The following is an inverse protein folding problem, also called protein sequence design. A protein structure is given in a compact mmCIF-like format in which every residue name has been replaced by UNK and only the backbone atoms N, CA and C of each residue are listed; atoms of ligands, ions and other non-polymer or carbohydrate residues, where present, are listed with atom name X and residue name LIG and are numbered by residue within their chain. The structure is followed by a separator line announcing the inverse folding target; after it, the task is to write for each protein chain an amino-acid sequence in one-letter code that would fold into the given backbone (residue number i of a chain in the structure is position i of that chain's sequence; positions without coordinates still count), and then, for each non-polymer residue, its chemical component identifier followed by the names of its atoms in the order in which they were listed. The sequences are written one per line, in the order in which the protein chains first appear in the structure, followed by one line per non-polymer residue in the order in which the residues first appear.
data_IF_239973688752
#
_entry.id   IF_239973688752
#
_cell.length_a   1.000
_cell.length_b   1.000
_cell.length_c   1.000
_cell.angle_alpha   90.00
_cell.angle_beta   90.00
_cell.angle_gamma   90.00
#
_symmetry.space_group_name_H-M   'P 1'
#
loop_
_entity.id
_entity.type
_entity.pdbx_description
1 polymer ?
#
# COMPACT_ATOMS: atom_id res chain seq x y z
N UNK A 1 -27.66 -38.13 7.36
CA UNK A 1 -28.59 -37.69 7.94
C UNK A 1 -28.65 -36.13 8.65
N UNK A 2 -28.19 -35.36 9.40
CA UNK A 2 -27.95 -34.12 10.07
C UNK A 2 -27.32 -33.09 8.94
N UNK A 3 -27.61 -33.37 7.95
CA UNK A 3 -26.90 -32.37 6.50
C UNK A 3 -28.27 -31.72 5.67
N UNK A 4 -29.48 -32.50 5.86
CA UNK A 4 -30.73 -31.92 5.61
C UNK A 4 -31.43 -31.29 6.23
N UNK A 5 -31.65 -31.68 7.69
CA UNK A 5 -31.93 -30.95 9.10
C UNK A 5 -31.57 -29.29 9.02
N UNK A 6 -30.58 -29.54 9.33
CA UNK A 6 -29.89 -27.65 9.24
C UNK A 6 -30.25 -26.62 8.36
N UNK A 7 -29.49 -27.40 7.38
CA UNK A 7 -29.91 -26.39 6.25
C UNK A 7 -31.69 -26.43 5.63
N UNK A 8 -32.80 -26.99 5.96
CA UNK A 8 -34.15 -27.16 5.77
C UNK A 8 -34.13 -25.79 6.87
N UNK A 9 -34.18 -25.78 8.05
CA UNK A 9 -34.00 -24.73 9.18
C UNK A 9 -33.57 -23.10 8.87
N UNK A 10 -32.20 -23.27 8.38
CA UNK A 10 -31.78 -22.19 8.04
C UNK A 10 -32.81 -21.41 6.53
N UNK A 11 -33.09 -22.47 5.87
CA UNK A 11 -33.89 -22.23 4.68
C UNK A 11 -35.01 -22.22 4.50
N UNK A 12 -35.71 -22.65 5.86
CA UNK A 12 -36.82 -22.15 6.11
C UNK A 12 -37.32 -20.71 6.72
N UNK A 13 -36.04 -20.17 8.30
CA UNK A 13 -35.83 -19.03 8.33
C UNK A 13 -35.59 -18.06 7.33
N UNK A 14 -35.17 -18.26 6.29
CA UNK A 14 -34.96 -17.42 5.01
C UNK A 14 -36.22 -17.15 4.21
N UNK A 15 -37.38 -18.11 4.26
CA UNK A 15 -38.20 -18.03 3.47
C UNK A 15 -39.37 -17.80 4.17
N UNK A 16 -39.90 -18.24 5.33
CA UNK A 16 -40.66 -17.79 6.39
C UNK A 16 -40.76 -16.13 7.11
N UNK A 17 -39.44 -15.76 7.20
CA UNK A 17 -38.81 -14.78 8.34
C UNK A 17 -38.65 -13.45 7.78
N UNK A 18 -38.96 -12.85 6.41
CA UNK A 18 -38.40 -11.87 6.26
C UNK A 18 -36.72 -11.38 5.95
N UNK A 19 -36.35 -12.46 6.33
CA UNK A 19 -34.64 -12.47 5.91
C UNK A 19 -33.80 -12.66 4.59
N UNK A 20 -32.94 -11.29 4.96
CA UNK A 20 -32.07 -10.94 3.70
C UNK A 20 -30.46 -11.85 4.02
N UNK A 21 -30.77 -12.83 5.49
CA UNK A 21 -29.16 -13.28 5.46
C UNK A 21 -30.01 -14.61 5.73
N UNK A 22 -28.69 -14.99 4.57
CA UNK A 22 -28.51 -16.69 4.82
C UNK A 22 -27.28 -17.07 5.14
N UNK A 23 -27.49 -17.89 6.39
CA UNK A 23 -26.09 -18.52 7.34
C UNK A 23 -25.77 -19.77 6.98
N UNK A 24 -24.90 -20.33 6.31
CA UNK A 24 -24.46 -22.07 5.74
C UNK A 24 -22.84 -22.32 6.12
N UNK A 25 -23.10 -21.49 7.11
CA UNK A 25 -21.46 -22.23 7.69
C UNK A 25 -21.50 -23.27 7.90
N UNK A 26 -20.34 -23.33 8.49
CA UNK A 26 -19.88 -25.07 8.80
C UNK A 26 -21.13 -26.43 7.95
N UNK A 27 -21.86 -26.02 6.65
CA UNK A 27 -22.66 -26.74 6.26
C UNK A 27 -21.69 -28.20 5.36
N UNK A 28 -20.71 -28.49 5.61
CA UNK A 28 -20.16 -29.08 5.05
C UNK A 28 -20.33 -29.36 3.08
N UNK A 29 -20.70 -28.13 2.73
CA UNK A 29 -20.98 -28.24 1.28
C UNK A 29 -19.53 -27.53 0.49
N UNK A 30 -20.30 -28.67 -0.34
CA UNK A 30 -18.86 -29.23 -1.74
C UNK A 30 -19.39 -28.16 -2.92
N UNK A 31 -20.75 -27.42 -2.65
CA UNK A 31 -20.95 -26.40 -4.09
C UNK A 31 -22.10 -25.68 -3.36
N UNK A 32 -21.94 -24.38 -3.91
CA UNK A 32 -23.40 -23.78 -3.62
C UNK A 32 -25.02 -24.25 -3.59
N UNK A 33 -25.84 -24.60 -3.37
CA UNK A 33 -27.22 -24.97 -3.70
C UNK A 33 -27.91 -23.98 -4.48
N UNK A 34 -28.49 -24.65 -5.92
CA UNK A 34 -29.40 -23.84 -6.28
C UNK A 34 -30.04 -23.21 -6.12
N UNK A 35 -31.06 -23.78 -4.71
CA UNK A 35 -32.06 -22.85 -4.45
C UNK A 35 -31.04 -21.14 -3.50
N UNK A 36 -29.91 -21.29 -3.15
CA UNK A 36 -29.95 -19.92 -3.08
C UNK A 36 -29.79 -19.04 -3.75
N UNK A 37 -29.85 -19.20 -5.40
CA UNK A 37 -30.20 -18.26 -6.51
C UNK A 37 -31.57 -17.97 -6.44
N UNK A 38 -32.50 -18.09 -5.56
CA UNK A 38 -34.16 -18.21 -5.75
C UNK A 38 -34.61 -16.96 -4.50
N UNK A 39 -33.55 -16.30 -3.99
CA UNK A 39 -33.73 -15.63 -2.88
C UNK A 39 -33.27 -14.12 -3.06
N UNK A 40 -34.00 -13.68 -4.39
CA UNK A 40 -34.40 -12.22 -4.52
C UNK A 40 -33.37 -11.24 -3.57
N UNK A 41 -33.83 -11.08 -2.47
CA UNK A 41 -33.91 -9.72 -1.85
C UNK A 41 -32.63 -10.42 -0.65
N UNK A 42 -31.61 -11.57 -1.03
CA UNK A 42 -30.74 -11.68 0.24
C UNK A 42 -29.78 -10.80 -0.33
N UNK A 43 -28.79 -10.58 0.75
CA UNK A 43 -28.36 -9.00 1.19
C UNK A 43 -26.91 -9.43 1.64
N UNK A 44 -27.16 -10.57 2.53
CA UNK A 44 -25.60 -11.24 3.31
C UNK A 44 -26.26 -13.11 2.98
N UNK A 45 -24.78 -13.59 2.85
CA UNK A 45 -24.59 -14.67 1.98
C UNK A 45 -22.98 -15.10 3.07
N UNK A 46 -23.33 -16.11 3.94
CA UNK A 46 -22.23 -16.18 5.26
C UNK A 46 -22.39 -17.91 4.68
N UNK A 47 -20.59 -18.59 4.01
CA UNK A 47 -20.44 -19.70 3.46
C UNK A 47 -19.24 -20.22 3.90
N UNK A 48 -18.85 -19.72 4.96
CA UNK A 48 -17.42 -20.24 5.50
C UNK A 48 -17.52 -21.68 6.28
N UNK A 49 -16.03 -21.99 6.33
CA UNK A 49 -16.29 -23.05 6.42
C UNK A 49 -16.73 -24.28 5.87
N UNK A 50 -16.74 -24.40 4.67
CA UNK A 50 -17.38 -25.58 3.84
C UNK A 50 -16.06 -25.91 2.87
N UNK A 51 -16.35 -27.01 1.69
CA UNK A 51 -15.63 -27.47 0.81
C UNK A 51 -15.95 -27.18 -0.47
N UNK A 52 -16.73 -25.71 -0.48
CA UNK A 52 -16.94 -25.39 -1.85
C UNK A 52 -15.32 -24.77 -2.66
N UNK A 53 -15.35 -25.55 -3.87
CA UNK A 53 -13.82 -25.15 -5.61
C UNK A 53 -14.49 -24.09 -6.12
N UNK A 54 -16.17 -24.11 -6.30
CA UNK A 54 -16.16 -23.08 -6.79
C UNK A 54 -17.57 -22.65 -7.27
N UNK A 55 -17.98 -21.65 -7.64
CA UNK A 55 -19.40 -20.77 -7.66
C UNK A 55 -20.01 -21.48 -8.65
N UNK A 56 -21.16 -21.62 -9.06
CA UNK A 56 -22.29 -21.81 -10.23
C UNK A 56 -22.46 -20.55 -10.93
N UNK A 57 -22.53 -20.75 -12.04
CA UNK A 57 -23.25 -19.66 -13.24
C UNK A 57 -24.49 -19.07 -12.37
N UNK A 58 -25.06 -19.48 -11.74
CA UNK A 58 -26.64 -19.10 -11.41
C UNK A 58 -26.55 -18.36 -10.19
N UNK A 59 -25.20 -17.81 -9.74
CA UNK A 59 -24.98 -17.08 -8.73
C UNK A 59 -25.05 -15.55 -9.30
N UNK A 60 -25.11 -15.42 -10.58
CA UNK A 60 -24.78 -13.97 -10.62
C UNK A 60 -26.41 -13.06 -10.72
N UNK A 61 -27.33 -14.13 -9.99
CA UNK A 61 -28.59 -13.14 -9.94
C UNK A 61 -28.88 -12.80 -8.51
N UNK A 62 -28.04 -12.78 -7.54
CA UNK A 62 -28.15 -12.23 -6.35
C UNK A 62 -27.54 -10.94 -6.67
N UNK A 63 -28.17 -9.91 -7.14
CA UNK A 63 -27.83 -8.53 -8.00
C UNK A 63 -27.88 -8.05 -6.80
N UNK A 64 -28.68 -7.97 -5.56
CA UNK A 64 -29.00 -7.40 -4.11
C UNK A 64 -27.55 -7.93 -3.22
N UNK A 65 -26.79 -8.77 -3.17
CA UNK A 65 -25.96 -9.34 -2.44
C UNK A 65 -24.78 -8.24 -2.58
N UNK A 66 -24.85 -7.85 -0.66
CA UNK A 66 -23.96 -7.11 -0.45
C UNK A 66 -22.17 -7.16 0.41
N UNK A 67 -22.85 -8.68 1.23
CA UNK A 67 -21.42 -9.38 1.79
C UNK A 67 -21.85 -10.90 1.51
N UNK A 68 -20.89 -11.13 1.19
CA UNK A 68 -20.13 -12.56 0.67
C UNK A 68 -19.09 -13.14 1.57
N UNK A 69 -19.10 -14.04 2.68
CA UNK A 69 -18.05 -14.78 3.23
C UNK A 69 -17.87 -16.31 2.52
N UNK A 70 -17.04 -16.59 2.15
CA UNK A 70 -16.50 -17.58 1.27
C UNK A 70 -15.21 -18.40 2.20
N UNK A 71 -14.94 -17.87 3.52
CA UNK A 71 -13.80 -17.82 3.70
C UNK A 71 -14.01 -19.45 4.52
N UNK A 72 -12.68 -19.80 4.52
CA UNK A 72 -12.02 -21.56 4.69
C UNK A 72 -12.80 -22.12 3.92
N UNK A 73 -12.80 -21.97 2.40
CA UNK A 73 -12.87 -22.86 1.75
C UNK A 73 -12.44 -23.60 0.65
N UNK A 74 -12.43 -24.16 -0.43
CA UNK A 74 -11.39 -25.03 -1.35
C UNK A 74 -10.69 -24.30 -2.99
N UNK A 75 -11.75 -22.72 -3.12
CA UNK A 75 -11.25 -21.79 -3.99
C UNK A 75 -9.81 -22.08 -4.52
N UNK A 76 -9.60 -22.10 -6.02
CA UNK A 76 -8.23 -22.31 -6.21
C UNK A 76 -8.25 -20.79 -7.02
N UNK A 77 -9.30 -20.31 -7.46
CA UNK A 77 -9.22 -19.20 -8.51
C UNK A 77 -9.91 -18.22 -8.06
N UNK A 78 -10.04 -16.58 -8.33
CA UNK A 78 -10.67 -15.81 -7.96
C UNK A 78 -12.00 -15.81 -8.87
N UNK A 79 -13.26 -16.46 -8.26
CA UNK A 79 -14.40 -16.78 -8.95
C UNK A 79 -15.06 -15.53 -9.73
N UNK A 80 -14.80 -15.99 -11.31
CA UNK A 80 -15.37 -14.50 -12.11
C UNK A 80 -17.04 -14.08 -12.09
N UNK A 81 -17.55 -15.73 -11.39
CA UNK A 81 -18.81 -14.57 -10.89
C UNK A 81 -19.17 -13.98 -10.27
N UNK A 82 -18.16 -13.43 -9.49
CA UNK A 82 -18.39 -12.15 -8.48
C UNK A 82 -18.10 -10.72 -9.26
N UNK A 83 -18.24 -10.93 -10.39
CA UNK A 83 -18.36 -9.79 -11.44
C UNK A 83 -19.47 -9.44 -11.61
N UNK A 84 -20.30 -10.04 -11.40
CA UNK A 84 -21.98 -9.57 -11.87
C UNK A 84 -22.32 -8.92 -10.63
N UNK A 85 -21.81 -8.76 -9.36
CA UNK A 85 -22.29 -8.69 -7.81
C UNK A 85 -22.22 -7.60 -8.13
N UNK A 86 -22.21 -5.78 -8.42
CA UNK A 86 -22.24 -4.85 -8.50
C UNK A 86 -22.51 -4.34 -6.89
N UNK A 87 -23.56 -4.94 -6.21
CA UNK A 87 -24.04 -4.33 -5.27
C UNK A 87 -23.30 -4.51 -4.15
N UNK A 88 -21.73 -6.15 -4.20
CA UNK A 88 -21.01 -6.29 -3.46
C UNK A 88 -19.97 -4.79 -2.71
N UNK A 89 -20.22 -4.91 -1.10
CA UNK A 89 -19.40 -4.02 -0.43
C UNK A 89 -18.48 -4.77 0.34
N UNK A 90 -18.72 -6.34 0.66
CA UNK A 90 -17.60 -6.79 1.41
C UNK A 90 -17.53 -8.39 1.11
N UNK A 91 -16.24 -8.75 0.40
CA UNK A 91 -15.90 -9.92 0.20
C UNK A 91 -14.82 -10.70 0.90
N UNK A 92 -15.36 -11.67 1.27
CA UNK A 92 -14.01 -12.77 2.16
C UNK A 92 -14.11 -13.81 1.92
N UNK A 93 -12.51 -14.07 1.14
CA UNK A 93 -12.31 -14.77 0.42
C UNK A 93 -11.10 -15.70 1.35
N UNK A 94 -10.85 -15.43 2.67
CA UNK A 94 -9.67 -15.17 3.55
C UNK A 94 -9.25 -17.59 3.46
N UNK A 95 -8.17 -18.27 3.56
CA UNK A 95 -8.25 -19.08 4.07
C UNK A 95 -8.60 -19.93 2.78
N UNK A 96 -8.45 -20.27 1.45
CA UNK A 96 -8.71 -20.39 0.20
C UNK A 96 -7.65 -21.61 -0.26
N UNK A 97 -7.33 -21.68 -1.55
CA UNK A 97 -6.33 -21.94 -2.29
C UNK A 97 -6.06 -21.10 -3.64
N UNK A 98 -6.50 -20.03 -3.40
CA UNK A 98 -6.27 -18.65 -4.42
C UNK A 98 -5.38 -18.61 -5.11
N UNK A 99 -4.57 -18.71 -6.57
CA UNK A 99 -3.04 -18.78 -6.71
C UNK A 99 -3.12 -17.41 -8.04
N UNK A 100 -4.59 -17.46 -8.59
CA UNK A 100 -4.52 -16.56 -9.62
C UNK A 100 -6.03 -15.53 -9.29
N UNK A 101 -5.53 -13.91 -9.71
CA UNK A 101 -6.42 -13.04 -9.48
C UNK A 101 -6.64 -12.90 -10.96
N UNK A 102 -8.00 -13.50 -11.87
CA UNK A 102 -7.79 -12.74 -13.43
C UNK A 102 -8.44 -11.66 -13.21
N UNK A 103 -8.02 -10.54 -14.13
CA UNK A 103 -8.39 -9.26 -14.94
C UNK A 103 -9.81 -9.56 -14.99
N UNK A 104 -10.42 -10.50 -15.66
CA UNK A 104 -11.62 -10.33 -16.04
C UNK A 104 -12.65 -10.64 -14.62
N UNK A 105 -12.02 -11.15 -13.76
CA UNK A 105 -13.02 -11.26 -12.02
C UNK A 105 -12.85 -9.85 -11.67
N UNK A 106 -12.40 -9.28 -11.84
CA UNK A 106 -11.97 -7.33 -11.55
C UNK A 106 -12.69 -6.38 -12.54
N UNK A 107 -12.16 -6.67 -13.21
CA UNK A 107 -13.07 -6.32 -14.60
C UNK A 107 -12.28 -5.73 -15.57
N UNK A 108 -12.66 -6.64 -16.90
CA UNK A 108 -11.87 -6.11 -18.18
C UNK A 108 -11.53 -4.47 -19.11
N UNK A 109 -10.25 -4.27 -19.52
CA UNK A 109 -10.00 -3.24 -20.15
C UNK A 109 -11.01 -2.90 -21.38
N UNK A 110 -12.03 -4.04 -21.98
CA UNK A 110 -13.28 -3.85 -22.70
C UNK A 110 -14.36 -3.27 -22.34
N UNK A 111 -15.15 -2.82 -22.83
CA UNK A 111 -16.57 -2.23 -22.63
C UNK A 111 -17.85 -3.02 -22.60
N UNK A 112 -17.62 -4.21 -21.80
CA UNK A 112 -18.43 -5.14 -22.01
C UNK A 112 -19.66 -5.01 -20.44
N UNK A 113 -20.19 -4.01 -20.25
CA UNK A 113 -21.01 -3.37 -19.31
C UNK A 113 -21.51 -4.21 -18.46
N UNK A 114 -21.11 -5.18 -18.01
CA UNK A 114 -22.04 -6.07 -16.64
C UNK A 114 -21.13 -5.72 -15.51
N UNK A 115 -21.76 -5.40 -14.21
CA UNK A 115 -21.23 -5.61 -12.59
C UNK A 115 -20.12 -5.62 -11.95
N UNK A 116 -19.39 -4.71 -12.40
CA UNK A 116 -17.94 -4.16 -11.62
C UNK A 116 -17.84 -4.24 -9.83
N UNK A 117 -17.01 -4.64 -9.13
CA UNK A 117 -16.51 -4.88 -7.89
C UNK A 117 -16.18 -3.40 -7.45
N UNK A 118 -17.17 -1.97 -7.53
CA UNK A 118 -16.29 -0.85 -7.86
C UNK A 118 -17.54 -0.64 -6.01
N UNK A 119 -18.04 -1.17 -5.64
CA UNK A 119 -19.01 -1.04 -4.59
C UNK A 119 -18.03 -1.75 -3.36
N UNK A 120 -17.38 -2.57 -3.55
CA UNK A 120 -16.85 -2.86 -2.53
C UNK A 120 -15.67 -1.76 -1.85
N UNK A 121 -15.93 -2.31 -0.43
CA UNK A 121 -15.22 -1.22 0.32
C UNK A 121 -14.21 -2.32 1.47
N UNK A 122 -15.17 -3.70 1.45
CA UNK A 122 -13.81 -4.67 2.02
C UNK A 122 -13.84 -5.55 1.59
N UNK A 123 -12.15 -5.78 1.19
CA UNK A 123 -11.52 -7.14 0.74
C UNK A 123 -10.65 -8.11 1.47
N UNK A 124 -11.24 -8.78 2.19
CA UNK A 124 -10.21 -10.15 2.68
C UNK A 124 -9.67 -11.37 1.90
N UNK A 125 -8.40 -11.54 1.29
CA UNK A 125 -7.56 -12.48 0.54
C UNK A 125 -6.82 -13.07 1.62
N UNK A 126 -6.66 -13.02 2.90
CA UNK A 126 -5.88 -13.48 3.56
C UNK A 126 -5.33 -15.17 3.94
N UNK A 127 -4.58 -15.82 3.76
CA UNK A 127 -3.95 -16.93 3.76
C UNK A 127 -4.45 -17.96 2.45
N UNK A 128 -4.22 -17.43 1.42
CA UNK A 128 -4.01 -18.03 -0.03
C UNK A 128 -2.48 -17.87 -0.52
N UNK A 129 -2.46 -18.56 -1.99
CA UNK A 129 -1.41 -18.63 -2.54
C UNK A 129 -1.19 -17.51 -3.76
N UNK A 130 -1.94 -16.12 -3.78
CA UNK A 130 -2.07 -15.47 -4.82
C UNK A 130 -0.23 -14.93 -5.04
N UNK A 131 0.06 -15.18 -5.79
CA UNK A 131 1.35 -14.65 -6.51
C UNK A 131 1.59 -13.29 -6.79
N UNK A 132 0.13 -12.51 -8.21
CA UNK A 132 0.93 -11.36 -8.29
C UNK A 132 -0.99 -11.08 -8.12
N UNK A 133 -1.19 -9.60 -8.22
CA UNK A 133 -2.26 -8.75 -8.14
C UNK A 133 -2.30 -8.03 -10.05
N UNK A 134 -3.39 -8.53 -10.14
CA UNK A 134 -4.43 -7.04 -11.97
C UNK A 134 -3.78 -5.83 -11.68
N UNK A 135 -3.55 -5.49 -12.43
CA UNK A 135 -3.69 -3.84 -12.64
C UNK A 135 -5.13 -3.34 -12.57
N UNK A 136 -6.11 -3.93 -12.81
CA UNK A 136 -7.35 -3.79 -12.53
C UNK A 136 -7.90 -3.95 -11.03
N UNK A 137 -7.19 -4.60 -10.28
CA UNK A 137 -7.63 -4.10 -8.57
C UNK A 137 -7.81 -2.18 -8.24
N UNK A 138 -7.17 -1.56 -9.10
CA UNK A 138 -7.31 -0.14 -9.10
C UNK A 138 -8.52 0.48 -9.71
N UNK A 139 -9.59 -0.57 -9.95
CA UNK A 139 -10.97 -0.63 -10.15
C UNK A 139 -11.95 0.04 -9.20
N UNK A 140 -11.15 -0.66 -8.14
CA UNK A 140 -11.93 -0.73 -6.78
C UNK A 140 -11.82 0.18 -5.87
N UNK A 141 -12.65 1.21 -6.57
CA UNK A 141 -12.20 3.07 -6.16
C UNK A 141 -12.88 3.10 -4.86
N UNK A 142 -13.72 1.98 -4.41
CA UNK A 142 -14.56 2.30 -2.93
C UNK A 142 -13.90 1.80 -1.85
N UNK A 143 -12.91 0.87 -1.90
CA UNK A 143 -11.92 0.17 -1.40
C UNK A 143 -11.62 1.15 -0.15
N UNK A 144 -11.92 -0.07 1.27
CA UNK A 144 -11.33 1.19 2.23
C UNK A 144 -10.22 0.15 2.83
N UNK A 145 -10.77 -1.36 2.74
CA UNK A 145 -9.81 -1.92 3.55
C UNK A 145 -9.62 -3.13 2.68
N UNK A 146 -8.09 -2.86 2.62
CA UNK A 146 -7.43 -4.32 1.78
C UNK A 146 -6.58 -4.97 2.44
N UNK A 147 -6.93 -6.34 2.76
CA UNK A 147 -6.18 -6.92 3.33
C UNK A 147 -5.64 -8.65 2.51
N UNK A 148 -4.50 -9.16 1.93
CA UNK A 148 -3.80 -10.28 1.33
C UNK A 148 -2.77 -10.59 2.54
N UNK A 149 -2.88 -11.11 3.85
CA UNK A 149 -1.65 -11.69 4.84
C UNK A 149 -1.45 -12.68 4.56
N UNK A 150 -0.38 -13.39 4.54
CA UNK A 150 0.04 -14.54 4.34
C UNK A 150 -0.76 -15.17 2.84
N UNK A 151 0.32 -14.56 2.14
CA UNK A 151 0.41 -14.92 0.75
C UNK A 151 2.00 -15.12 0.07
N UNK A 152 1.72 -14.99 -1.34
CA UNK A 152 2.74 -15.19 -1.89
C UNK A 152 3.54 -13.79 -2.73
N UNK A 153 2.83 -12.86 -2.74
CA UNK A 153 2.43 -11.79 -3.12
C UNK A 153 4.25 -11.38 -3.66
N UNK A 154 4.73 -11.16 -4.69
CA UNK A 154 5.84 -10.59 -5.11
C UNK A 154 6.16 -9.08 -5.42
N UNK A 155 5.36 -8.66 -6.09
CA UNK A 155 4.55 -7.17 -6.58
C UNK A 155 3.82 -6.72 -6.29
N UNK A 156 3.43 -5.29 -5.53
CA UNK A 156 2.25 -4.53 -5.78
C UNK A 156 2.24 -3.87 -6.68
N UNK A 157 1.28 -3.95 -7.68
CA UNK A 157 0.62 -3.06 -9.10
C UNK A 157 0.83 -1.57 -8.82
N UNK A 158 1.27 -0.67 -9.80
CA UNK A 158 0.99 0.79 -9.34
C UNK A 158 -0.15 1.64 -9.47
N UNK A 159 -1.33 0.17 -9.95
CA UNK A 159 -2.65 0.92 -10.00
C UNK A 159 -3.25 1.12 -8.62
N UNK A 160 -2.31 0.36 -7.43
CA UNK A 160 -3.04 0.10 -5.91
C UNK A 160 -3.47 1.93 -5.64
N UNK A 161 -1.87 3.02 -6.27
CA UNK A 161 -2.81 4.40 -6.24
C UNK A 161 -4.09 4.73 -6.55
N UNK A 162 -4.31 4.00 -7.26
CA UNK A 162 -5.71 4.39 -7.75
C UNK A 162 -7.05 4.21 -6.68
N UNK A 163 -7.19 3.36 -5.60
CA UNK A 163 -7.69 3.25 -4.53
C UNK A 163 -7.71 4.48 -3.43
N UNK A 164 -8.25 5.63 -4.04
CA UNK A 164 -8.18 7.02 -3.11
C UNK A 164 -8.89 7.10 -2.01
N UNK A 165 -9.56 6.00 -1.59
CA UNK A 165 -10.45 5.70 -0.46
C UNK A 165 -10.18 4.53 0.56
N UNK A 166 -8.40 4.18 0.08
CA UNK A 166 -7.97 3.37 0.99
C UNK A 166 -7.46 3.76 2.37
N UNK A 167 -8.12 2.71 3.48
CA UNK A 167 -7.51 3.35 5.32
C UNK A 167 -6.59 2.24 5.55
N UNK A 168 -7.02 1.30 5.63
CA UNK A 168 -6.33 0.33 5.54
C UNK A 168 -5.38 -1.02 4.92
N UNK A 169 -3.97 -1.57 4.33
CA UNK A 169 -3.75 -1.98 4.00
C UNK A 169 -2.71 -3.15 4.73
N UNK A 170 -2.75 -4.64 4.54
CA UNK A 170 -1.99 -5.11 5.24
C UNK A 170 -2.01 -6.26 4.42
N UNK A 171 -0.63 -6.27 4.02
CA UNK A 171 0.37 -7.17 2.83
C UNK A 171 1.47 -8.34 3.94
N UNK A 172 1.06 -7.86 5.02
CA UNK A 172 1.70 -9.32 5.99
C UNK A 172 2.19 -10.42 5.87
N UNK A 173 3.53 -11.08 5.78
CA UNK A 173 3.75 -12.40 5.19
C UNK A 173 3.22 -12.60 3.65
N UNK A 174 4.63 -11.78 3.14
CA UNK A 174 4.37 -12.06 1.42
C UNK A 174 5.75 -12.15 1.05
N UNK A 175 6.47 -11.56 -0.43
CA UNK A 175 7.44 -12.00 -0.94
C UNK A 175 7.80 -10.72 -1.18
N UNK A 176 7.23 -9.19 -1.58
CA UNK A 176 7.34 -7.91 -1.75
C UNK A 176 8.35 -7.55 -1.46
N UNK A 177 9.44 -7.53 -2.33
CA UNK A 177 11.24 -6.36 -2.80
C UNK A 177 10.84 -4.95 -2.70
N UNK A 178 9.82 -4.56 -3.28
CA UNK A 178 9.55 -3.11 -2.92
C UNK A 178 8.04 -2.30 -2.78
N UNK A 179 7.99 -1.67 -3.08
CA UNK A 179 6.46 -0.86 -2.64
C UNK A 179 6.43 0.06 -3.80
N UNK A 180 5.14 0.16 -4.48
CA UNK A 180 5.26 1.03 -5.63
C UNK A 180 5.29 2.65 -4.85
N UNK A 181 5.63 3.68 -5.78
CA UNK A 181 5.64 4.69 -5.18
C UNK A 181 4.54 5.49 -5.75
N UNK A 182 3.34 4.81 -6.46
CA UNK A 182 1.61 5.40 -6.50
C UNK A 182 1.05 4.97 -5.01
N UNK A 183 1.48 3.98 -4.01
CA UNK A 183 0.81 3.98 -3.52
C UNK A 183 0.82 5.31 -2.43
N UNK A 184 1.86 5.84 -2.53
CA UNK A 184 1.30 7.47 -1.68
C UNK A 184 0.59 7.97 -2.07
N UNK A 185 -0.38 7.89 -3.32
CA UNK A 185 -1.27 8.53 -3.94
C UNK A 185 -2.45 8.21 -3.42
N UNK A 186 -2.35 6.99 -2.46
CA UNK A 186 -3.66 6.79 -1.05
C UNK A 186 -3.89 7.44 0.18
N UNK A 187 -4.34 9.15 -0.03
CA UNK A 187 -4.26 9.87 1.15
C UNK A 187 -4.68 10.08 2.25
N UNK A 188 -5.42 8.68 1.88
CA UNK A 188 -6.54 8.83 3.10
C UNK A 188 -6.23 7.07 4.10
N UNK A 189 -5.19 6.97 3.40
CA UNK A 189 -4.52 5.68 4.15
C UNK A 189 -3.98 6.00 5.56
N UNK A 190 -4.50 4.90 6.63
CA UNK A 190 -4.47 5.36 8.00
C UNK A 190 -3.09 4.05 8.66
N UNK A 191 -3.23 3.07 7.86
CA UNK A 191 -2.50 1.76 8.69
C UNK A 191 -1.98 0.96 7.22
N UNK A 192 -0.41 0.93 7.15
CA UNK A 192 0.02 0.33 6.63
C UNK A 192 1.02 -1.05 7.11
N UNK A 193 0.51 -2.12 6.84
CA UNK A 193 1.39 -3.50 7.62
C UNK A 193 1.85 -4.31 6.27
N UNK A 194 3.25 -3.97 6.13
CA UNK A 194 3.78 -4.69 5.20
C UNK A 194 5.21 -5.61 5.85
N UNK A 195 4.78 -5.99 7.22
CA UNK A 195 5.67 -6.95 7.99
C UNK A 195 5.82 -8.14 7.49
N UNK A 196 7.33 -8.71 7.48
CA UNK A 196 7.39 -9.59 7.26
C UNK A 196 7.83 -10.09 5.66
N UNK A 197 8.08 -8.92 4.78
CA UNK A 197 8.09 -8.87 3.71
C UNK A 197 9.93 -9.15 3.26
N UNK A 198 10.64 -8.98 1.77
CA UNK A 198 11.53 -8.75 1.10
C UNK A 198 12.22 -7.08 1.52
N UNK A 199 11.42 -6.43 1.64
CA UNK A 199 11.42 -4.47 1.10
C UNK A 199 12.85 -4.80 1.88
N UNK A 200 14.04 -3.74 1.11
CA UNK A 200 14.96 -3.04 1.11
C UNK A 200 14.97 -1.88 1.25
N UNK A 201 13.87 -0.79 1.03
CA UNK A 201 13.72 0.02 1.05
C UNK A 201 12.65 0.69 0.75
N UNK A 202 11.89 1.75 1.64
CA UNK A 202 10.70 2.21 1.67
C UNK A 202 10.66 3.76 -0.12
N UNK A 203 9.96 3.76 -1.00
CA UNK A 203 10.27 5.01 -1.77
C UNK A 203 10.19 6.08 -0.97
N UNK A 204 10.71 7.01 -2.08
CA UNK A 204 10.51 8.23 -1.55
C UNK A 204 9.28 9.24 -1.45
N UNK A 205 9.08 10.24 -0.65
CA UNK A 205 7.91 11.06 -0.68
C UNK A 205 6.80 10.19 0.29
N UNK A 206 7.30 8.98 1.41
CA UNK A 206 5.78 8.32 2.17
C UNK A 206 5.22 9.66 2.95
N UNK A 207 6.19 10.93 3.14
CA UNK A 207 5.50 12.14 3.86
C UNK A 207 3.81 12.12 2.87
N UNK A 208 3.67 12.17 1.53
CA UNK A 208 2.20 12.27 1.41
C UNK A 208 1.54 11.71 1.86
N UNK A 209 1.84 10.68 2.49
CA UNK A 209 0.66 9.66 3.60
C UNK A 209 0.49 10.66 4.56
N UNK A 210 -0.10 11.91 4.61
CA UNK A 210 -0.48 12.30 5.71
C UNK A 210 -1.50 12.22 7.10
N UNK A 211 -2.40 11.38 6.37
CA UNK A 211 -2.88 10.42 7.60
C UNK A 211 -2.55 8.93 8.10
N UNK A 212 -1.39 8.73 7.86
CA UNK A 212 -0.63 7.66 8.11
C UNK A 212 -0.51 7.56 9.45
N UNK A 213 -0.95 6.78 10.43
CA UNK A 213 -0.63 6.44 12.05
C UNK A 213 -0.07 5.08 12.45
N UNK A 214 -0.17 4.30 11.40
CA UNK A 214 0.20 3.27 11.85
C UNK A 214 1.15 2.44 10.55
N UNK A 215 2.54 2.10 10.66
CA UNK A 215 3.78 1.41 9.88
C UNK A 215 3.99 0.84 10.28
N UNK A 216 3.79 -0.84 9.73
CA UNK A 216 4.53 -2.47 10.35
C UNK A 216 5.18 -2.38 8.91
N UNK A 217 6.39 -2.51 9.51
CA UNK A 217 7.75 -2.83 8.28
C UNK A 217 8.59 -3.70 8.88
N UNK A 218 8.17 -4.48 10.24
CA UNK A 218 8.95 -5.23 10.85
C UNK A 218 9.34 -6.69 10.35
N UNK A 219 10.49 -7.29 10.12
CA UNK A 219 10.81 -8.49 9.49
C UNK A 219 11.14 -8.05 8.20
N UNK A 220 11.64 -6.99 7.58
CA UNK A 220 11.95 -6.60 6.04
C UNK A 220 13.97 -6.68 6.01
N UNK A 221 14.15 -6.04 5.06
CA UNK A 221 15.73 -5.70 5.02
C UNK A 221 15.87 -4.45 5.04
N UNK A 222 14.99 -3.43 5.46
CA UNK A 222 15.77 -2.22 5.16
C UNK A 222 16.95 -1.78 6.37
N UNK A 223 17.53 -0.42 5.75
CA UNK A 223 18.71 -0.21 5.60
C UNK A 223 18.56 1.18 6.22
N UNK A 224 18.01 1.68 5.80
CA UNK A 224 17.52 3.61 6.26
C UNK A 224 16.18 3.52 5.60
N UNK A 225 15.33 4.94 6.54
CA UNK A 225 14.44 5.52 5.85
C UNK A 225 14.37 6.65 5.73
N UNK A 226 13.44 6.66 4.47
CA UNK A 226 13.57 7.71 3.24
C UNK A 226 13.76 9.18 3.73
N UNK A 227 13.99 10.49 3.24
CA UNK A 227 14.20 11.61 3.27
C UNK A 227 12.59 12.26 3.77
N UNK A 228 12.81 13.00 5.36
CA UNK A 228 11.70 13.91 5.92
C UNK A 228 10.90 12.57 6.33
N UNK A 229 11.29 10.85 7.04
CA UNK A 229 10.30 10.37 7.58
C UNK A 229 10.04 11.04 8.91
N UNK A 230 10.75 11.41 9.58
CA UNK A 230 10.19 12.02 10.64
C UNK A 230 9.01 13.29 11.08
N UNK A 231 8.76 13.53 9.55
CA UNK A 231 7.38 14.44 9.38
C UNK A 231 6.40 13.94 9.48
N UNK A 232 6.54 12.62 9.46
CA UNK A 232 5.12 11.73 9.41
C UNK A 232 4.62 11.76 11.03
N UNK A 233 2.94 11.65 11.84
CA UNK A 233 2.77 11.98 12.44
C UNK A 233 1.85 10.47 12.92
N UNK A 234 3.07 9.54 13.19
CA UNK A 234 3.05 7.97 13.46
C UNK A 234 2.79 8.07 14.78
N UNK A 235 1.32 7.27 14.92
CA UNK A 235 1.31 6.99 16.68
C UNK A 235 2.18 5.30 17.03
N UNK A 236 2.39 4.63 15.86
CA UNK A 236 2.83 3.20 16.17
C UNK A 236 3.53 3.33 14.75
N UNK A 237 4.84 2.61 15.26
CA UNK A 237 6.35 2.05 14.17
C UNK A 237 6.77 0.67 14.49
N UNK A 238 6.33 0.10 13.69
CA UNK A 238 7.16 -1.39 14.05
C UNK A 238 7.74 -1.84 13.18
N UNK A 239 9.46 -1.75 13.01
CA UNK A 239 10.75 -1.78 12.22
C UNK A 239 11.82 -2.73 12.78
N UNK A 240 11.53 -3.36 13.63
CA UNK A 240 12.22 -4.65 14.46
C UNK A 240 12.72 -5.65 13.77
N UNK A 241 14.12 -6.27 13.73
CA UNK A 241 14.26 -7.08 12.58
C UNK A 241 14.39 -6.93 10.96
N UNK A 242 15.17 -5.59 10.93
CA UNK A 242 15.56 -4.88 9.50
C UNK A 242 17.13 -4.72 10.26
N UNK A 243 17.87 -4.72 9.01
CA UNK A 243 19.06 -4.23 8.95
C UNK A 243 19.85 -2.98 8.72
N UNK A 244 19.03 -2.55 10.12
CA UNK A 244 18.70 -0.81 9.94
C UNK A 244 20.26 -0.14 10.18
N UNK A 245 21.41 0.88 9.96
CA UNK A 245 22.34 0.98 9.80
C UNK A 245 22.91 1.04 11.54
N UNK A 246 23.46 1.10 11.78
CA UNK A 246 24.15 1.17 12.86
C UNK A 246 24.93 2.16 13.26
N UNK A 247 25.37 3.26 13.69
CA UNK A 247 26.12 3.91 13.88
C UNK A 247 27.51 3.61 14.75
N UNK A 248 28.29 3.89 13.70
CA UNK A 248 29.96 3.27 14.27
C UNK A 248 30.78 5.31 13.45
N UNK A 249 31.06 5.32 14.22
CA UNK A 249 31.85 6.58 14.03
C UNK A 249 33.29 6.67 13.24
N UNK A 250 33.73 6.90 12.47
CA UNK A 250 34.54 6.95 11.53
C UNK A 250 35.25 8.40 11.31
N UNK A 251 36.34 9.02 11.65
CA UNK A 251 36.55 9.86 11.22
C UNK A 251 37.33 10.31 9.32
N UNK A 252 36.07 10.90 8.70
CA UNK A 252 36.77 11.52 7.85
C UNK A 252 38.18 12.79 7.19
N UNK A 253 38.40 12.28 6.62
CA UNK A 253 39.85 13.31 5.88
C UNK A 253 38.79 14.35 5.62
N UNK A 254 39.55 15.70 5.45
CA UNK A 254 39.04 17.16 5.02
C UNK A 254 38.93 16.96 3.11
N UNK A 255 37.77 16.77 2.74
CA UNK A 255 37.33 16.66 1.56
C UNK A 255 37.33 18.34 1.25
N UNK A 256 37.94 18.55 -0.16
CA UNK A 256 37.94 20.11 -0.87
C UNK A 256 36.57 19.91 -1.43
N UNK A 257 35.94 21.41 -0.76
CA UNK A 257 34.51 21.77 -0.93
C UNK A 257 34.45 22.66 -2.36
N UNK A 258 34.88 22.22 -3.60
CA UNK A 258 34.60 22.70 -4.87
C UNK A 258 33.19 22.41 -5.80
N UNK A 259 32.54 23.53 -5.89
CA UNK A 259 31.18 23.59 -6.18
C UNK A 259 31.75 23.53 -8.03
N UNK A 260 30.88 23.06 -8.72
CA UNK A 260 31.25 23.30 -10.35
C UNK A 260 30.52 24.65 -10.69
N UNK A 261 31.16 25.05 -11.56
CA UNK A 261 30.36 26.67 -12.43
C UNK A 261 28.83 25.94 -12.31
N UNK A 262 28.97 24.56 -13.02
CA UNK A 262 27.58 24.16 -12.90
C UNK A 262 26.75 24.13 -11.66
N UNK A 263 27.01 23.85 -11.29
CA UNK A 263 26.19 24.04 -9.51
C UNK A 263 25.95 24.93 -9.11
N UNK A 264 26.89 26.03 -8.85
CA UNK A 264 26.50 27.64 -8.76
C UNK A 264 25.68 28.13 -9.80
N UNK A 265 25.57 27.88 -10.85
CA UNK A 265 25.15 28.81 -11.70
C UNK A 265 23.24 28.18 -11.54
N UNK A 266 23.19 26.53 -11.20
CA UNK A 266 21.91 25.92 -10.95
C UNK A 266 21.60 26.31 -9.85
N UNK A 267 22.35 27.05 -8.69
CA UNK A 267 21.94 27.35 -7.59
C UNK A 267 20.92 28.87 -7.61
N UNK A 268 21.82 29.24 -8.39
CA UNK A 268 21.50 30.75 -8.67
C UNK A 268 20.21 31.01 -9.20
N UNK A 269 19.98 30.14 -10.63
CA UNK A 269 18.75 30.15 -11.34
C UNK A 269 17.55 29.57 -10.33
N UNK A 270 18.02 28.33 -9.62
CA UNK A 270 17.32 27.45 -8.43
C UNK A 270 16.33 28.82 -7.69
N UNK A 271 17.36 29.53 -6.94
CA UNK A 271 16.69 31.03 -6.05
C UNK A 271 16.21 31.62 -6.57
N UNK A 272 16.53 32.40 -8.21
CA UNK A 272 15.95 33.32 -8.74
C UNK A 272 14.37 32.76 -9.31
N UNK A 273 14.12 31.25 -9.62
CA UNK A 273 12.88 30.87 -9.63
C UNK A 273 12.07 30.82 -8.56
N UNK A 274 12.35 30.73 -7.15
CA UNK A 274 11.22 30.91 -6.03
C UNK A 274 10.82 32.47 -5.68
N UNK A 275 11.59 33.64 -6.62
CA UNK A 275 11.06 34.70 -6.72
C UNK A 275 10.47 35.29 -7.61
N UNK A 276 8.69 35.39 -7.61
CA UNK A 276 7.81 35.68 -8.11
C UNK A 276 8.08 36.47 -9.86
N UNK A 277 8.96 37.65 -9.54
CA UNK A 277 9.12 38.23 -10.85
C UNK A 277 10.17 38.23 -11.41
N UNK A 278 11.65 37.07 -11.48
CA UNK A 278 12.70 37.32 -11.35
C UNK A 278 12.56 37.08 -13.47
N UNK A 279 13.53 37.75 -14.03
CA UNK A 279 13.36 37.55 -15.52
C UNK A 279 13.56 35.96 -15.73
N UNK A 280 14.53 35.43 -14.76
CA UNK A 280 14.95 34.24 -14.89
C UNK A 280 13.36 33.17 -14.97
N UNK A 281 12.75 33.49 -14.03
CA UNK A 281 11.51 32.65 -13.72
C UNK A 281 10.24 32.79 -14.80
N UNK A 282 10.10 34.06 -15.08
CA UNK A 282 9.42 34.93 -16.20
C UNK A 282 9.63 34.41 -17.26
N UNK A 283 11.09 34.28 -17.84
CA UNK A 283 11.18 33.22 -19.18
C UNK A 283 11.72 31.64 -19.03
N UNK A 284 11.51 30.57 -17.77
CA UNK A 284 11.85 29.52 -17.90
C UNK A 284 10.87 28.77 -18.92
N UNK A 285 9.29 28.94 -18.60
CA UNK A 285 8.48 28.35 -19.34
C UNK A 285 9.16 27.87 -21.31
N UNK A 286 9.78 29.49 -21.66
CA UNK A 286 10.28 29.13 -22.91
C UNK A 286 11.16 28.23 -22.67
N UNK A 287 12.24 27.64 -22.15
CA UNK A 287 13.37 26.76 -22.23
C UNK A 287 12.93 25.30 -20.93
N UNK A 288 12.17 24.26 -21.58
CA UNK A 288 11.01 23.14 -21.42
C UNK A 288 12.68 22.16 -20.70
N UNK A 289 14.03 22.29 -21.62
CA UNK A 289 14.96 21.55 -21.32
C UNK A 289 15.49 21.70 -19.43
N UNK A 290 15.62 23.23 -19.77
CA UNK A 290 16.16 23.64 -18.54
C UNK A 290 15.28 23.23 -17.38
N UNK A 291 13.82 23.63 -17.27
CA UNK A 291 13.05 23.52 -16.52
C UNK A 291 12.79 21.84 -15.76
N UNK A 292 13.29 20.35 -17.15
CA UNK A 292 13.10 19.20 -16.80
C UNK A 292 14.51 19.40 -15.90
N UNK A 293 15.33 20.01 -16.42
CA UNK A 293 16.94 19.85 -15.60
C UNK A 293 16.72 20.32 -14.27
N UNK A 294 16.33 21.22 -14.04
CA UNK A 294 15.39 21.77 -12.43
C UNK A 294 14.64 20.96 -11.85
N UNK A 295 13.83 20.33 -12.16
CA UNK A 295 12.91 19.14 -11.69
C UNK A 295 13.58 18.32 -10.73
N UNK A 296 14.87 17.92 -11.10
CA UNK A 296 15.68 17.21 -10.12
C UNK A 296 16.16 17.90 -8.90
N UNK A 297 16.63 18.86 -8.73
CA UNK A 297 16.64 19.94 -7.91
C UNK A 297 15.98 19.13 -6.47
N UNK A 298 17.37 19.38 -5.56
CA UNK A 298 16.91 18.67 -4.16
C UNK A 298 17.39 19.76 -3.18
N UNK A 299 16.44 20.33 -1.98
CA UNK A 299 16.86 20.96 -1.16
C UNK A 299 18.15 20.85 0.05
N UNK A 300 18.81 21.40 0.55
CA UNK A 300 19.95 21.40 1.81
C UNK A 300 18.74 20.65 3.09
N UNK A 301 18.87 19.43 3.32
CA UNK A 301 18.01 19.46 4.65
C UNK A 301 18.48 20.57 5.98
N UNK A 302 19.89 21.07 5.92
CA UNK A 302 20.65 22.03 6.75
C UNK A 302 19.92 23.66 6.16
N UNK A 303 21.12 24.26 5.27
CA UNK A 303 20.57 25.83 5.21
C UNK A 303 19.25 25.91 4.38
N UNK A 304 18.31 24.60 3.81
CA UNK A 304 17.33 24.70 2.67
C UNK A 304 17.33 25.47 1.70
N UNK A 305 19.18 25.50 1.52
CA UNK A 305 19.11 26.13 0.29
C UNK A 305 19.12 25.01 -1.10
N UNK A 306 18.19 25.14 -2.36
CA UNK A 306 18.64 24.09 -3.45
C UNK A 306 19.57 23.53 -3.57
N UNK A 307 20.30 22.72 -4.76
CA UNK A 307 21.11 22.26 -4.86
C UNK A 307 20.58 21.46 -6.17
N UNK A 308 21.48 21.05 -7.29
CA UNK A 308 21.35 20.11 -8.75
C UNK A 308 22.20 19.04 -8.48
N UNK A 309 23.02 19.46 -8.41
CA UNK A 309 24.45 18.21 -8.69
C UNK A 309 25.40 17.36 -7.61
N UNK A 310 25.74 18.27 -6.69
CA UNK A 310 26.17 17.94 -5.52
C UNK A 310 25.09 18.16 -4.38
N UNK A 311 25.55 16.89 -3.48
CA UNK A 311 25.02 16.61 -2.78
C UNK A 311 26.14 15.34 -1.67
N UNK A 312 25.94 15.36 -0.72
CA UNK A 312 26.47 14.49 0.38
C UNK A 312 25.45 14.09 1.09
N UNK A 313 25.62 12.18 0.67
CA UNK A 313 24.03 11.28 1.57
C UNK A 313 24.82 11.58 2.66
N UNK A 314 23.86 11.74 3.46
CA UNK A 314 24.11 11.56 5.00
C UNK A 314 23.17 10.66 5.61
N UNK A 315 23.18 10.29 6.69
CA UNK A 315 22.40 9.41 7.65
C UNK A 315 21.96 10.96 9.34
N UNK A 316 20.70 10.57 9.30
CA UNK A 316 20.73 11.67 10.48
C UNK A 316 19.90 10.49 11.66
N UNK A 317 20.42 10.04 12.82
CA UNK A 317 19.73 9.31 13.73
C UNK A 317 18.88 10.39 14.70
N UNK A 318 17.47 9.78 14.29
CA UNK A 318 16.55 10.24 14.86
C UNK A 318 15.57 9.48 16.21
N UNK A 319 15.57 9.71 17.06
CA UNK A 319 14.76 9.59 18.35
C UNK A 319 13.07 9.67 18.42
N UNK A 320 12.76 8.35 18.10
CA UNK A 320 11.13 8.36 17.80
C UNK A 320 10.18 9.48 19.20
N UNK A 321 10.98 9.21 20.01
CA UNK A 321 10.28 9.50 21.33
C UNK A 321 10.10 11.45 21.26
N UNK A 322 11.50 11.78 21.34
CA UNK A 322 11.94 13.18 21.05
C UNK A 322 11.76 13.91 19.38
N UNK A 323 11.55 13.47 18.78
CA UNK A 323 11.93 13.61 17.48
C UNK A 323 10.52 13.41 16.63
N UNK A 324 9.60 12.66 16.87
CA UNK A 324 8.05 11.99 16.26
C UNK A 324 7.08 11.97 17.38
N UNK A 325 7.68 12.70 18.25
CA UNK A 325 6.00 12.35 20.00
C UNK A 325 5.61 11.27 19.95
N UNK A 326 6.22 10.17 19.69
CA UNK A 326 6.36 8.47 20.03
C UNK A 326 6.36 8.37 21.11
N UNK A 327 5.47 7.03 21.63
CA UNK A 327 5.97 6.47 23.17
C UNK A 327 7.09 5.64 22.85
N UNK A 328 7.39 4.89 21.64
CA UNK A 328 8.62 4.66 21.19
C UNK A 328 9.83 5.10 21.66
N UNK A 329 10.85 4.58 22.70
CA UNK A 329 12.34 5.75 22.70
C UNK A 329 13.83 5.19 21.83
N UNK A 330 13.42 4.31 20.27
CA UNK A 330 14.03 3.93 19.21
C UNK A 330 14.59 5.36 18.64
N UNK A 331 15.65 4.46 18.37
CA UNK A 331 16.65 5.76 17.52
C UNK A 331 16.68 5.20 15.92
N UNK A 332 16.23 5.63 14.62
CA UNK A 332 16.06 4.96 13.89
C UNK A 332 17.00 6.00 12.79
N UNK A 333 17.67 4.94 11.49
CA UNK A 333 18.47 5.94 10.75
C UNK A 333 17.55 6.22 9.53
N UNK A 334 17.73 7.94 9.29
CA UNK A 334 16.98 8.01 8.28
C UNK A 334 17.43 9.24 7.55
N UNK A 335 17.35 8.95 5.73
CA UNK A 335 18.12 9.49 4.80
C UNK A 335 18.16 10.98 5.16
N UNK A 336 18.84 11.61 5.01
CA UNK A 336 19.40 13.51 4.61
C UNK A 336 20.19 13.40 3.52
N UNK A 337 20.34 14.55 3.07
CA UNK A 337 20.60 15.17 1.80
C UNK A 337 21.37 16.59 2.16
N UNK A 338 22.56 16.97 1.87
CA UNK A 338 23.24 18.02 2.32
C UNK A 338 23.94 18.56 1.03
N UNK A 339 23.93 19.88 1.13
CA UNK A 339 24.05 20.75 -0.01
C UNK A 339 25.48 20.82 -0.24
N UNK A 340 26.39 20.82 0.75
CA UNK A 340 28.11 20.61 1.02
C UNK A 340 28.51 20.04 1.84
N UNK A 341 30.13 19.77 1.84
CA UNK A 341 30.79 19.47 3.06
C UNK A 341 30.30 20.57 4.24
N UNK A 342 30.62 21.81 4.17
CA UNK A 342 30.67 23.10 4.88
C UNK A 342 29.20 22.82 5.80
N UNK A 343 28.06 22.34 4.41
CA UNK A 343 26.83 22.11 5.86
C UNK A 343 26.84 20.94 6.84
N UNK A 344 27.85 19.81 6.26
CA UNK A 344 28.42 18.72 7.07
C UNK A 344 28.76 18.81 8.66
N UNK A 345 29.70 20.09 8.56
CA UNK A 345 30.46 20.26 9.34
C UNK A 345 29.96 21.29 10.39
N UNK A 346 29.16 22.06 10.24
CA UNK A 346 28.90 23.35 10.62
C UNK A 346 27.61 22.87 12.22
N UNK A 347 26.98 21.90 12.27
CA UNK A 347 26.33 21.22 12.80
C UNK A 347 26.65 20.57 13.99
N UNK A 348 28.18 19.78 13.64
CA UNK A 348 28.30 18.72 14.66
C UNK A 348 27.46 17.41 14.13
N UNK A 349 27.54 16.65 15.72
CA UNK A 349 27.13 15.09 15.62
C UNK A 349 25.41 14.63 15.22
N UNK A 350 25.05 15.57 14.01
CA UNK A 350 23.48 15.03 13.44
C UNK A 350 23.50 14.35 12.70
N UNK A 351 24.74 14.62 11.75
CA UNK A 351 24.74 13.93 10.37
C UNK A 351 26.20 13.22 10.40
N UNK A 352 25.86 12.27 9.54
CA UNK A 352 26.75 10.94 9.18
C UNK A 352 27.08 10.65 8.04
N UNK A 353 27.90 10.62 6.98
CA UNK A 353 28.10 10.10 6.19
C UNK A 353 28.26 8.75 6.08
N UNK A 354 27.41 7.72 4.99
CA UNK A 354 27.59 6.35 4.47
C UNK A 354 28.34 6.01 3.97
N UNK A 355 29.44 5.16 4.18
CA UNK A 355 30.65 4.61 3.75
C UNK A 355 30.08 3.60 2.73
N UNK A 356 29.84 3.86 1.42
CA UNK A 356 29.62 2.58 0.31
C UNK A 356 30.69 2.00 0.46
N UNK A 357 30.61 0.90 0.62
CA UNK A 357 31.76 -0.48 0.37
C UNK A 357 31.65 -0.54 -1.41
#
# INVERSE_FOLDING_TARGET
MAYSVVVRGTVYRAMCGNGNSLNLNSSGLKSVPEFVSRFPNLSVLLLCYNSISDLPTHFQSLCHLTELNLGNNALKEFPVVLSHLGSLRKLYLYRNKIDVVSPDAIGRQVWTVWGHLRNLVVLNLNHNNIQRLPPEIGRLRNLQHFTMLDNKLEELPDEVGCLKKLCTINLTFNNLSRLPQQLYSCKNLIQLYVARNRLTKLPEGITALVKLRVLDVAGNMLSIFPIEFHLLHLTELYCEENWLIKFIPVPLPPQPALLSLKELAARFVLLEVRKQFSLINLSLPHYPELKDLLSSSSCCTECKGPFLTSWVECVQFINLKKDMNMKSCLTIPVRSVLCSYKCFREQGPCYYAVETK
#
